data_IF_605364728868
#
_entry.id   IF_605364728868
#
_cell.length_a   1.000
_cell.length_b   1.000
_cell.length_c   1.000
_cell.angle_alpha   90.00
_cell.angle_beta   90.00
_cell.angle_gamma   90.00
#
_symmetry.space_group_name_H-M   'P 1'
#
loop_
_entity.id
_entity.type
_entity.pdbx_description
1 polymer ?
#
# COMPACT_ATOMS: atom_id res chain seq x y z
N UNK A 1 23.30 6.26 5.72
CA UNK A 1 22.59 6.11 6.84
C UNK A 1 21.54 5.34 7.69
N UNK A 2 21.67 5.33 8.46
CA UNK A 2 20.13 4.82 9.21
C UNK A 2 19.64 5.21 10.49
N UNK A 3 18.84 5.68 10.56
CA UNK A 3 18.23 6.47 11.45
C UNK A 3 16.85 5.71 12.63
N UNK A 4 16.86 5.32 14.03
CA UNK A 4 15.92 4.54 14.44
C UNK A 4 14.82 5.56 14.94
N UNK A 5 13.52 5.61 14.10
CA UNK A 5 12.21 6.41 15.06
C UNK A 5 11.30 5.17 15.24
N UNK A 6 10.31 6.25 16.36
CA UNK A 6 9.30 5.56 16.66
C UNK A 6 8.34 5.19 15.48
N UNK A 7 7.87 4.11 15.62
CA UNK A 7 6.38 3.44 14.82
C UNK A 7 5.13 3.56 15.45
N UNK A 8 3.66 3.63 14.65
CA UNK A 8 2.56 3.17 15.36
C UNK A 8 2.65 2.09 16.12
N UNK A 9 1.94 1.81 17.33
CA UNK A 9 1.41 0.88 18.19
C UNK A 9 0.36 0.25 17.85
N UNK A 10 0.34 -1.35 17.69
CA UNK A 10 -1.14 -1.72 17.68
C UNK A 10 -2.04 -1.63 18.26
N UNK A 11 -3.26 -1.47 18.22
CA UNK A 11 -4.48 -1.73 19.06
C UNK A 11 -5.43 -2.97 19.33
N UNK A 12 -4.59 -3.59 18.33
CA UNK A 12 -5.79 -5.11 18.43
C UNK A 12 -4.78 -6.14 19.36
N UNK A 13 -5.84 -6.50 20.52
CA UNK A 13 -5.84 -7.34 21.34
C UNK A 13 -4.74 -8.52 21.29
N UNK A 14 -3.57 -8.94 22.20
CA UNK A 14 -2.57 -9.61 21.37
C UNK A 14 -1.40 -9.73 20.38
N UNK A 15 -1.76 -8.65 19.75
CA UNK A 15 -0.40 -8.39 18.88
C UNK A 15 0.23 -7.66 19.79
N UNK A 16 1.75 -7.48 18.52
CA UNK A 16 2.51 -6.46 19.57
C UNK A 16 3.55 -6.09 18.64
N UNK A 17 3.57 -4.89 18.48
CA UNK A 17 4.52 -3.99 17.03
C UNK A 17 5.72 -3.25 18.06
N UNK A 18 6.77 -3.59 17.10
CA UNK A 18 8.32 -3.19 18.07
C UNK A 18 8.37 -1.16 17.92
N UNK A 19 8.58 -1.33 19.30
CA UNK A 19 8.11 0.57 19.45
C UNK A 19 8.98 1.64 18.25
N UNK A 20 10.13 1.21 17.97
CA UNK A 20 10.58 1.84 16.87
C UNK A 20 11.05 0.87 15.49
N UNK A 21 11.75 1.56 14.50
CA UNK A 21 12.42 0.76 13.59
C UNK A 21 13.39 1.85 12.84
N UNK A 22 14.10 0.40 12.02
CA UNK A 22 15.38 1.42 11.36
C UNK A 22 15.00 1.96 9.95
N UNK A 23 15.17 3.28 9.99
CA UNK A 23 14.35 4.08 8.85
C UNK A 23 16.29 4.49 7.69
N UNK A 24 16.18 3.98 6.96
CA UNK A 24 16.94 4.46 5.92
C UNK A 24 17.04 5.97 5.26
N UNK A 25 17.90 6.54 5.87
CA UNK A 25 18.09 8.47 5.66
C UNK A 25 18.47 8.67 4.00
N UNK A 26 19.60 7.42 3.54
CA UNK A 26 19.95 7.93 2.40
C UNK A 26 19.88 6.51 1.66
N UNK A 27 19.91 6.54 0.76
CA UNK A 27 19.61 6.93 -0.84
C UNK A 27 18.19 7.37 -0.48
N UNK A 28 17.07 8.71 -1.03
CA UNK A 28 16.22 9.13 -0.44
C UNK A 28 14.75 7.94 -1.77
N UNK A 29 13.81 7.42 -1.24
CA UNK A 29 12.95 6.61 -1.27
C UNK A 29 12.30 6.56 -2.63
N UNK A 30 12.35 5.60 -3.59
CA UNK A 30 11.60 5.81 -4.98
C UNK A 30 10.20 5.64 -4.99
N UNK A 31 9.68 5.14 -4.20
CA UNK A 31 8.27 5.02 -4.08
C UNK A 31 7.20 6.07 -2.94
N UNK A 32 6.16 6.50 -3.35
CA UNK A 32 5.64 6.96 -2.15
C UNK A 32 5.36 6.43 -1.01
N UNK A 33 5.74 6.73 0.04
CA UNK A 33 5.67 6.52 1.69
C UNK A 33 4.38 6.87 2.47
N UNK A 34 4.08 7.46 2.03
CA UNK A 34 2.83 8.02 2.74
C UNK A 34 1.18 8.68 1.78
N UNK A 35 0.10 8.13 1.81
CA UNK A 35 -1.28 8.99 1.04
C UNK A 35 -1.80 10.19 2.20
N UNK A 36 -2.40 11.18 1.71
CA UNK A 36 -2.55 12.23 2.10
C UNK A 36 -3.74 12.96 2.02
N UNK A 37 -4.91 13.22 1.88
CA UNK A 37 -5.53 13.92 1.51
C UNK A 37 -5.55 14.84 0.16
N UNK A 38 -4.13 15.54 0.31
CA UNK A 38 -3.67 16.12 -0.75
C UNK A 38 -3.32 15.23 -2.22
N UNK A 39 -3.15 13.89 -1.57
CA UNK A 39 -2.49 12.95 -2.32
C UNK A 39 -3.88 12.42 -3.51
N UNK A 40 -5.02 12.73 -3.29
CA UNK A 40 -6.31 12.08 -4.27
C UNK A 40 -6.07 12.67 -5.47
N UNK A 41 -6.27 11.60 -6.12
CA UNK A 41 -6.40 11.30 -7.32
C UNK A 41 -7.40 12.71 -8.08
N UNK A 42 -7.05 13.39 -8.80
CA UNK A 42 -7.13 14.47 -9.33
C UNK A 42 -8.48 14.58 -10.61
N UNK A 43 -8.09 13.23 -11.03
CA UNK A 43 -8.73 12.76 -12.23
C UNK A 43 -10.25 12.15 -11.83
N UNK A 44 -9.90 12.20 -10.87
CA UNK A 44 -11.63 10.36 -10.15
C UNK A 44 -12.58 12.01 -10.23
N UNK A 45 -14.26 11.47 -10.54
CA UNK A 45 -14.80 12.53 -10.23
C UNK A 45 -15.08 12.96 -8.78
N UNK A 46 -15.07 14.23 -9.17
CA UNK A 46 -15.54 14.95 -7.70
C UNK A 46 -16.30 14.68 -6.74
N UNK A 47 -17.15 13.58 -7.11
CA UNK A 47 -17.87 12.38 -6.42
C UNK A 47 -17.13 11.32 -5.77
N UNK A 48 -16.56 10.95 -6.09
CA UNK A 48 -15.53 9.73 -6.17
C UNK A 48 -14.44 10.04 -5.32
N UNK A 49 -14.01 11.64 -5.68
CA UNK A 49 -12.71 12.19 -4.45
C UNK A 49 -13.26 12.17 -2.99
N UNK A 50 -14.90 12.81 -2.45
CA UNK A 50 -15.23 13.04 -1.38
C UNK A 50 -15.42 11.59 -1.15
N UNK A 51 -16.03 10.51 -1.90
CA UNK A 51 -16.11 9.27 -1.08
C UNK A 51 -14.61 8.75 -0.86
N UNK A 52 -13.14 8.72 -1.60
CA UNK A 52 -11.57 8.76 -1.09
C UNK A 52 -11.58 9.46 0.04
N UNK A 53 -11.83 10.48 0.27
CA UNK A 53 -11.38 11.18 1.19
C UNK A 53 -12.49 10.76 2.70
N UNK A 54 -13.58 10.49 2.50
CA UNK A 54 -14.30 9.94 3.74
C UNK A 54 -13.33 8.44 3.77
N UNK A 55 -13.43 7.60 3.58
CA UNK A 55 -12.81 6.34 3.33
C UNK A 55 -11.45 6.63 4.71
N UNK A 56 -10.34 7.87 3.53
CA UNK A 56 -9.37 7.94 4.57
C UNK A 56 -9.31 8.34 5.39
N UNK A 57 -10.10 9.15 6.00
CA UNK A 57 -10.24 9.93 7.41
C UNK A 57 -10.79 9.19 8.43
N UNK A 58 -11.47 7.58 7.55
CA UNK A 58 -11.99 6.83 8.49
C UNK A 58 -11.02 5.48 8.78
N UNK A 59 -9.83 5.64 7.77
CA UNK A 59 -8.74 4.16 7.85
C UNK A 59 -7.52 4.85 9.12
N UNK A 60 -7.10 3.93 10.05
CA UNK A 60 -5.74 4.50 10.51
C UNK A 60 -4.73 4.56 9.39
N UNK A 61 -4.24 6.12 9.88
CA UNK A 61 -3.20 6.62 8.93
C UNK A 61 -2.30 7.19 9.06
N UNK A 62 -1.33 6.68 9.38
CA UNK A 62 -0.35 7.00 10.77
C UNK A 62 1.24 6.90 9.71
N UNK A 63 1.29 6.88 8.92
CA UNK A 63 2.97 6.91 7.93
C UNK A 63 2.95 5.47 7.39
N UNK A 64 4.69 5.03 7.57
CA UNK A 64 5.41 3.68 7.31
C UNK A 64 4.98 3.11 8.56
N UNK A 65 4.99 1.58 8.60
CA UNK A 65 4.60 0.83 9.48
C UNK A 65 3.28 0.97 10.46
N UNK A 66 2.30 1.74 9.79
CA UNK A 66 1.10 1.69 10.47
C UNK A 66 0.59 0.43 10.67
N UNK A 67 0.28 -0.04 11.89
CA UNK A 67 -0.13 -1.55 11.89
C UNK A 67 -1.64 -2.02 11.62
N UNK A 68 -2.11 -3.21 10.55
CA UNK A 68 -3.22 -3.56 10.59
C UNK A 68 -3.95 -3.18 11.72
N UNK A 69 -5.59 -2.57 11.66
CA UNK A 69 -6.28 -2.65 12.50
C UNK A 69 -7.68 -3.16 11.91
N UNK A 70 -8.92 -2.60 12.93
CA UNK A 70 -10.20 -3.64 12.70
C UNK A 70 -10.75 -2.45 11.56
N UNK A 71 -10.74 -0.86 11.47
CA UNK A 71 -11.32 -0.07 11.08
C UNK A 71 -10.61 -0.23 9.86
N UNK A 72 -9.35 -0.55 9.40
CA UNK A 72 -8.53 -0.89 8.56
C UNK A 72 -7.14 0.11 8.86
N UNK A 73 -5.99 -0.13 7.87
CA UNK A 73 -5.25 1.03 7.95
C UNK A 73 -4.63 0.97 6.85
N UNK A 74 -4.32 2.12 6.33
CA UNK A 74 -3.45 2.52 4.97
C UNK A 74 -1.68 2.22 5.12
N UNK A 75 -1.51 1.48 3.68
CA UNK A 75 -0.47 1.04 3.13
C UNK A 75 0.09 1.89 2.21
N UNK A 76 1.42 2.67 2.29
CA UNK A 76 2.33 3.22 0.93
C UNK A 76 3.25 3.09 0.94
N UNK A 77 4.06 2.57 -0.15
CA UNK A 77 3.51 1.72 -1.37
C UNK A 77 2.20 0.85 -0.65
N UNK A 78 1.54 0.18 -1.42
CA UNK A 78 0.96 -1.09 -0.75
C UNK A 78 1.39 -2.32 -0.31
N UNK A 79 0.71 -3.49 0.17
CA UNK A 79 0.86 -4.66 0.71
C UNK A 79 1.57 -5.74 -0.42
N UNK A 80 1.38 -5.24 -1.61
CA UNK A 80 2.88 -5.74 -3.28
C UNK A 80 3.31 -5.57 -2.99
N UNK A 81 4.54 -4.13 -2.30
CA UNK A 81 5.31 -3.30 -2.64
C UNK A 81 5.49 -2.20 -3.58
N UNK A 82 6.04 -1.52 -3.54
CA UNK A 82 6.41 -0.24 -4.49
C UNK A 82 7.46 -1.17 -5.59
N UNK A 83 8.33 -1.96 -5.44
CA UNK A 83 9.21 -2.43 -6.45
C UNK A 83 9.17 -3.77 -6.25
N UNK A 84 9.24 -4.73 -7.12
CA UNK A 84 8.83 -6.41 -6.84
C UNK A 84 10.34 -6.90 -7.70
N UNK A 85 10.58 -8.35 -7.52
CA UNK A 85 11.07 -9.04 -8.20
C UNK A 85 11.35 -8.93 -9.66
N UNK A 86 12.29 -8.85 -10.31
CA UNK A 86 12.77 -8.41 -11.90
C UNK A 86 12.51 -7.12 -12.14
N UNK A 87 12.06 -6.28 -11.15
CA UNK A 87 12.03 -4.58 -11.61
C UNK A 87 13.38 -4.00 -11.20
N UNK A 88 14.18 -4.12 -11.59
CA UNK A 88 15.76 -3.28 -11.68
C UNK A 88 16.61 -4.03 -12.47
N UNK A 89 17.85 -3.17 -12.66
CA UNK A 89 18.80 -3.64 -13.22
C UNK A 89 20.02 -2.70 -12.44
N UNK A 90 20.89 -3.11 -12.74
CA UNK A 90 22.75 -2.15 -12.12
C UNK A 90 23.37 -2.09 -13.69
N UNK A 91 23.83 -0.63 -13.49
CA UNK A 91 25.36 -0.57 -14.41
C UNK A 91 26.59 -0.45 -13.54
N UNK A 92 27.24 -1.81 -13.36
CA UNK A 92 28.30 -1.70 -12.40
C UNK A 92 29.94 -0.81 -12.83
N UNK A 93 29.43 -1.05 -14.38
CA UNK A 93 30.94 -0.05 -14.54
C UNK A 93 30.17 1.45 -14.62
N UNK A 94 29.36 2.11 -14.67
CA UNK A 94 29.03 3.01 -14.05
C UNK A 94 28.37 3.46 -12.87
N UNK A 95 28.18 2.31 -11.83
CA UNK A 95 27.43 3.26 -10.78
C UNK A 95 26.31 3.07 -10.58
N UNK A 96 25.53 2.84 -11.64
CA UNK A 96 24.23 3.29 -11.59
C UNK A 96 23.46 2.25 -11.46
N UNK A 97 21.95 2.18 -10.74
CA UNK A 97 20.92 1.57 -10.70
C UNK A 97 19.71 2.08 -11.08
N UNK A 98 18.62 1.32 -11.58
CA UNK A 98 17.53 1.04 -12.05
C UNK A 98 16.69 0.69 -11.85
N UNK A 99 15.61 1.46 -10.96
CA UNK A 99 14.43 0.50 -10.49
C UNK A 99 12.80 1.02 -11.01
N UNK A 100 12.15 0.04 -11.76
CA UNK A 100 10.86 0.47 -11.84
C UNK A 100 9.78 -0.10 -10.66
N UNK A 101 8.97 0.98 -10.28
CA UNK A 101 8.27 0.61 -9.18
C UNK A 101 7.08 1.43 -9.32
N UNK A 102 5.69 1.20 -8.76
CA UNK A 102 4.93 1.75 -8.38
C UNK A 102 3.92 2.33 -6.77
N UNK A 103 2.84 3.14 -7.26
CA UNK A 103 2.55 3.66 -5.98
C UNK A 103 1.23 3.72 -6.02
N UNK A 104 0.71 2.54 -5.44
CA UNK A 104 -0.61 2.11 -5.42
C UNK A 104 -0.91 1.95 -3.48
N UNK A 105 -2.02 2.38 -3.26
CA UNK A 105 -2.46 2.43 -1.49
C UNK A 105 -3.07 1.00 -1.71
N UNK A 106 -2.95 0.44 -0.46
CA UNK A 106 -3.60 -0.50 0.39
C UNK A 106 -4.55 -0.03 1.40
N UNK A 107 -5.49 -1.11 1.59
CA UNK A 107 -5.90 -1.02 2.73
C UNK A 107 -6.08 -2.32 3.35
N UNK A 108 -5.25 -2.50 4.60
CA UNK A 108 -5.28 -3.63 5.80
C UNK A 108 -6.35 -3.86 6.76
N UNK A 109 -6.71 -4.75 6.89
CA UNK A 109 -8.02 -4.84 8.02
C UNK A 109 -7.75 -6.03 8.72
N UNK A 110 -7.44 -6.00 9.76
CA UNK A 110 -7.55 -6.95 10.60
C UNK A 110 -9.26 -7.50 10.79
N UNK A 111 -9.53 -8.67 10.44
CA UNK A 111 -10.72 -9.73 10.90
C UNK A 111 -10.63 -10.87 11.69
N UNK A 112 -11.86 -11.03 13.01
CA UNK A 112 -11.57 -12.09 13.58
C UNK A 112 -11.67 -13.14 12.84
N UNK A 113 -11.11 -14.56 13.55
CA UNK A 113 -10.89 -15.55 12.85
C UNK A 113 -12.52 -16.08 12.55
N UNK A 114 -12.45 -16.80 11.09
CA UNK A 114 -13.69 -17.14 10.78
C UNK A 114 -14.02 -18.55 11.57
N UNK A 115 -15.28 -19.21 11.65
CA UNK A 115 -15.34 -20.21 12.47
C UNK A 115 -14.82 -21.53 11.17
N UNK A 116 -14.26 -22.67 11.61
CA UNK A 116 -13.87 -23.55 10.76
C UNK A 116 -14.77 -23.82 10.11
N UNK A 117 -14.69 -23.36 8.77
CA UNK A 117 -15.38 -24.41 7.76
C UNK A 117 -15.14 -25.37 6.97
N UNK A 118 -16.30 -26.27 7.29
CA UNK A 118 -15.59 -28.00 6.67
C UNK A 118 -15.29 -27.76 5.31
N UNK A 119 -14.21 -27.70 5.20
CA UNK A 119 -13.35 -28.97 3.67
C UNK A 119 -12.94 -27.23 2.81
N UNK A 120 -11.88 -27.96 2.04
CA UNK A 120 -11.27 -27.23 1.25
C UNK A 120 -10.23 -26.10 1.55
N UNK A 121 -8.90 -26.56 0.43
CA UNK A 121 -7.88 -25.16 0.56
C UNK A 121 -8.23 -24.15 -0.76
N UNK A 122 -8.43 -23.38 -0.67
CA UNK A 122 -9.12 -22.10 -1.29
C UNK A 122 -9.93 -21.17 -1.37
N UNK A 123 -9.78 -20.65 0.14
CA UNK A 123 -10.44 -19.32 0.40
C UNK A 123 -9.78 -18.47 0.57
N UNK A 124 -9.94 -17.59 -1.50
CA UNK A 124 -9.68 -16.70 -2.26
C UNK A 124 -10.58 -15.72 -1.27
N UNK A 125 -9.70 -15.07 -0.80
CA UNK A 125 -9.45 -13.38 0.21
C UNK A 125 -10.90 -12.80 -0.69
N UNK A 126 -11.72 -12.39 0.22
CA UNK A 126 -13.73 -12.14 -0.01
C UNK A 126 -12.96 -10.59 -1.59
N UNK A 127 -13.14 -10.88 -2.54
CA UNK A 127 -13.20 -9.27 -3.13
C UNK A 127 -14.03 -7.84 -2.98
N UNK A 128 -14.52 -7.94 -1.73
CA UNK A 128 -15.84 -7.40 -1.27
C UNK A 128 -15.65 -6.43 -0.10
N UNK A 129 -15.08 -6.53 1.08
CA UNK A 129 -15.28 -6.01 2.61
C UNK A 129 -14.12 -5.27 2.87
N UNK A 130 -13.15 -4.94 1.91
CA UNK A 130 -12.10 -4.12 2.29
C UNK A 130 -12.40 -2.54 2.05
N UNK A 131 -13.26 -2.13 1.65
CA UNK A 131 -13.79 -0.60 1.37
C UNK A 131 -14.75 -0.05 2.35
N UNK A 132 -15.59 -1.06 3.32
CA UNK A 132 -16.27 -0.63 4.08
C UNK A 132 -15.73 0.41 5.25
N UNK A 133 -16.75 1.34 5.71
CA UNK A 133 -16.61 2.03 6.85
C UNK A 133 -16.89 1.26 7.98
N UNK A 134 -15.96 1.10 9.00
CA UNK A 134 -16.14 0.58 10.63
C UNK A 134 -16.25 1.87 11.36
N UNK A 135 -17.99 1.58 12.18
CA UNK A 135 -17.74 2.63 13.05
C UNK A 135 -17.09 2.57 14.12
N UNK A 136 -17.25 3.68 14.82
CA UNK A 136 -16.78 3.78 16.60
C UNK A 136 -17.17 2.66 17.01
N UNK A 137 -18.23 2.57 17.23
CA UNK A 137 -18.95 1.33 17.96
C UNK A 137 -18.93 -0.25 17.38
N UNK A 138 -18.59 -0.47 15.86
CA UNK A 138 -18.28 -1.28 15.97
C UNK A 138 -16.79 -2.04 15.85
N UNK A 139 -15.82 -0.97 15.75
CA UNK A 139 -14.74 -1.06 16.49
C UNK A 139 -14.67 -1.69 17.55
N UNK A 140 -15.46 -0.82 18.51
CA UNK A 140 -15.93 -1.36 19.85
C UNK A 140 -15.96 -2.87 20.14
N UNK A 141 -16.82 -3.25 19.23
CA UNK A 141 -17.33 -4.70 19.16
C UNK A 141 -16.30 -5.78 18.95
N UNK A 142 -15.67 -5.32 17.89
CA UNK A 142 -14.53 -6.20 17.36
C UNK A 142 -13.51 -6.55 18.22
N UNK A 143 -12.92 -5.01 18.86
CA UNK A 143 -12.03 -5.04 19.82
C UNK A 143 -12.46 -5.96 21.26
N UNK A 144 -13.69 -5.93 21.99
CA UNK A 144 -14.55 -6.95 22.86
C UNK A 144 -14.00 -8.06 22.11
N UNK A 145 -14.60 -8.76 21.43
CA UNK A 145 -14.55 -9.68 20.64
C UNK A 145 -13.20 -10.58 21.22
N UNK A 146 -12.33 -9.72 20.30
CA UNK A 146 -10.91 -9.83 20.23
C UNK A 146 -10.36 -9.99 21.57
N UNK A 147 -10.70 -9.32 22.64
CA UNK A 147 -10.00 -9.44 24.14
C UNK A 147 -10.90 -11.02 24.44
N UNK A 148 -12.18 -10.80 24.32
CA UNK A 148 -12.60 -12.66 24.42
C UNK A 148 -11.53 -13.57 23.87
N UNK A 149 -11.27 -13.79 23.07
CA UNK A 149 -10.37 -14.98 22.52
C UNK A 149 -9.02 -15.09 22.90
N UNK A 150 -8.91 -14.03 22.97
CA UNK A 150 -7.20 -13.73 23.24
C UNK A 150 -7.35 -14.17 24.93
N UNK A 151 -8.65 -13.95 25.74
CA UNK A 151 -8.26 -14.49 26.72
C UNK A 151 -8.78 -16.26 26.97
N UNK A 152 -9.36 -16.12 26.12
CA UNK A 152 -9.46 -18.01 25.68
C UNK A 152 -8.38 -18.55 25.91
N UNK A 153 -7.48 -18.40 24.92
CA UNK A 153 -6.77 -18.74 24.05
C UNK A 153 -5.34 -19.17 25.38
N UNK A 154 -5.66 -18.41 26.66
CA UNK A 154 -5.00 -18.86 27.71
C UNK A 154 -3.34 -18.47 27.46
N UNK A 155 -2.92 -17.63 27.19
CA UNK A 155 -1.33 -17.42 26.51
C UNK A 155 -0.84 -18.23 25.09
N UNK A 156 -1.79 -19.08 24.39
CA UNK A 156 -1.44 -19.36 22.95
C UNK A 156 -2.42 -18.42 22.01
N UNK A 157 -1.70 -18.71 20.87
CA UNK A 157 -1.76 -17.79 19.93
C UNK A 157 -3.24 -17.61 19.37
N UNK A 158 -3.60 -16.42 19.22
CA UNK A 158 -4.97 -16.23 18.01
C UNK A 158 -4.54 -15.71 16.64
N UNK A 159 -5.07 -16.44 15.74
CA UNK A 159 -4.59 -15.91 14.40
C UNK A 159 -5.96 -15.28 14.07
N UNK A 160 -5.76 -14.06 13.63
CA UNK A 160 -6.82 -13.23 13.21
C UNK A 160 -6.43 -12.68 11.68
N UNK A 161 -6.98 -12.98 10.86
CA UNK A 161 -7.18 -12.49 8.90
C UNK A 161 -7.03 -10.86 9.25
N UNK A 162 -6.00 -11.15 8.02
CA UNK A 162 -5.56 -9.67 7.49
C UNK A 162 -6.02 -9.36 6.01
N UNK A 163 -7.39 -9.36 5.82
CA UNK A 163 -8.23 -9.48 3.98
C UNK A 163 -7.02 -7.87 3.37
N UNK A 164 -6.40 -7.82 2.52
CA UNK A 164 -6.17 -6.67 1.92
C UNK A 164 -6.84 -6.12 0.65
N UNK A 165 -6.99 -5.13 0.61
CA UNK A 165 -7.98 -4.28 -0.49
C UNK A 165 -7.20 -3.11 -0.98
N UNK A 166 -6.79 -2.85 -2.72
CA UNK A 166 -6.75 -1.36 -2.87
C UNK A 166 -7.48 -0.82 -3.14
N UNK A 167 -6.96 0.74 -2.51
CA UNK A 167 -8.24 2.13 -2.57
C UNK A 167 -7.87 2.56 -4.00
N UNK A 168 -9.22 1.73 -4.24
CA UNK A 168 -9.55 2.26 -5.80
C UNK A 168 -11.03 2.73 -5.66
N UNK A 169 -11.09 3.21 -7.35
CA UNK A 169 -13.00 3.57 -7.59
C UNK A 169 -13.01 2.96 -8.85
N UNK A 170 -14.24 1.76 -8.90
CA UNK A 170 -14.07 1.01 -9.96
C UNK A 170 -15.16 2.14 -11.25
N UNK A 171 -14.73 1.68 -11.75
CA UNK A 171 -15.95 1.86 -13.47
C UNK A 171 -15.97 1.04 -14.28
N UNK A 172 -16.87 0.81 -15.09
CA UNK A 172 -17.06 -0.20 -16.13
C UNK A 172 -15.72 -0.27 -17.37
N UNK A 173 -15.25 -0.98 -16.93
CA UNK A 173 -14.02 -2.16 -17.59
C UNK A 173 -13.08 -2.01 -16.64
N UNK A 174 -12.84 -1.36 -15.75
CA UNK A 174 -11.77 -1.00 -15.01
C UNK A 174 -11.75 -0.42 -13.43
N UNK A 175 -10.60 -0.38 -12.76
CA UNK A 175 -10.54 0.59 -11.21
C UNK A 175 -9.43 1.63 -11.67
N UNK A 176 -9.57 2.93 -11.10
CA UNK A 176 -8.50 3.78 -10.80
C UNK A 176 -8.85 4.08 -9.42
N UNK A 177 -7.05 3.88 -9.03
CA UNK A 177 -6.23 3.86 -7.96
C UNK A 177 -6.86 5.51 -7.06
N UNK A 178 -7.13 5.19 -5.85
CA UNK A 178 -7.34 6.77 -5.02
C UNK A 178 -5.92 7.77 -4.79
N UNK A 179 -4.91 7.23 -5.28
CA UNK A 179 -3.74 8.10 -5.29
C UNK A 179 -3.47 8.81 -6.60
N UNK A 180 -3.35 10.22 -6.13
CA UNK A 180 -2.73 10.87 -7.73
C UNK A 180 -1.47 10.42 -8.04
N UNK A 181 -1.32 10.26 -9.32
CA UNK A 181 -0.13 10.22 -10.31
C UNK A 181 1.20 10.70 -9.66
N UNK A 182 2.98 10.46 -9.89
CA UNK A 182 2.71 8.51 -10.92
C UNK A 182 2.28 8.26 -10.41
N UNK A 183 1.79 6.67 -11.02
CA UNK A 183 1.39 5.58 -10.54
C UNK A 183 2.65 4.66 -10.48
N UNK A 184 3.79 4.72 -11.68
CA UNK A 184 4.50 3.89 -11.80
C UNK A 184 5.84 5.50 -12.49
N UNK A 185 7.13 4.55 -11.96
CA UNK A 185 8.07 5.67 -12.58
C UNK A 185 9.29 4.32 -12.92
N UNK A 186 10.09 4.59 -13.37
CA UNK A 186 11.51 3.73 -13.56
C UNK A 186 12.33 5.49 -13.19
N UNK A 187 13.22 4.98 -12.15
CA UNK A 187 14.22 5.88 -11.17
C UNK A 187 15.45 5.61 -11.47
N UNK A 188 16.22 6.16 -12.10
CA UNK A 188 17.96 6.07 -11.66
C UNK A 188 18.50 6.60 -10.90
N UNK A 189 19.28 5.51 -9.99
CA UNK A 189 20.48 6.10 -8.80
C UNK A 189 21.51 6.29 -9.49
N UNK A 190 22.45 7.36 -9.08
CA UNK A 190 23.82 6.82 -8.57
C UNK A 190 24.19 6.38 -7.68
N UNK A 191 25.13 5.52 -7.93
CA UNK A 191 25.65 4.00 -6.49
C UNK A 191 26.36 5.12 -5.86
N UNK A 192 27.61 5.89 -6.43
CA UNK A 192 28.44 6.86 -5.56
C UNK A 192 28.33 7.26 -4.56
N UNK A 193 26.89 8.28 -4.68
CA UNK A 193 26.27 9.60 -4.23
C UNK A 193 25.35 8.54 -3.37
N UNK A 194 24.34 8.08 -3.92
CA UNK A 194 22.92 7.63 -3.25
C UNK A 194 21.56 9.19 -3.72
N UNK A 195 22.17 9.70 -4.88
CA UNK A 195 21.35 10.20 -5.30
C UNK A 195 19.86 9.85 -6.55
N UNK A 196 19.08 10.42 -6.34
CA UNK A 196 18.35 10.26 -7.48
C UNK A 196 18.85 10.94 -8.52
N UNK A 197 19.10 10.57 -9.66
CA UNK A 197 19.22 10.84 -11.49
C UNK A 197 18.51 12.01 -12.12
N UNK A 198 16.86 10.84 -11.81
CA UNK A 198 15.89 11.33 -12.67
C UNK A 198 14.83 10.34 -12.64
N UNK A 199 13.51 10.66 -12.81
CA UNK A 199 12.11 9.67 -12.49
C UNK A 199 11.47 9.50 -13.69
N UNK A 200 11.65 8.85 -14.49
CA UNK A 200 10.27 8.68 -15.60
C UNK A 200 9.37 7.88 -15.45
N UNK A 201 8.12 8.39 -15.92
CA UNK A 201 6.34 8.28 -15.75
C UNK A 201 7.00 6.85 -16.99
N UNK A 202 6.31 5.52 -16.25
CA UNK A 202 6.44 4.08 -17.07
C UNK A 202 5.21 3.58 -17.64
N UNK A 203 5.11 3.73 -19.01
CA UNK A 203 3.48 3.46 -19.74
C UNK A 203 2.52 4.37 -19.37
N UNK A 204 1.15 4.45 -20.35
CA UNK A 204 0.25 4.96 -20.26
C UNK A 204 -1.12 3.73 -19.63
N UNK A 205 -1.80 5.04 -18.66
CA UNK A 205 -2.76 4.48 -17.85
C UNK A 205 -3.71 4.29 -18.95
N UNK A 206 -4.48 3.24 -19.42
CA UNK A 206 -6.10 3.35 -19.85
C UNK A 206 -6.90 3.72 -19.16
N UNK A 207 -7.96 4.58 -19.75
CA UNK A 207 -9.10 4.45 -18.86
C UNK A 207 -10.00 5.56 -19.90
N UNK A 208 -11.41 5.53 -19.34
CA UNK A 208 -12.31 6.60 -20.13
C UNK A 208 -12.20 7.84 -20.16
N UNK A 209 -12.42 8.07 -21.27
CA UNK A 209 -12.12 9.51 -22.27
C UNK A 209 -12.53 10.57 -21.14
N UNK A 210 -13.49 10.80 -20.80
CA UNK A 210 -13.78 11.58 -19.20
C UNK A 210 -13.06 11.75 -18.42
N UNK A 211 -12.13 11.01 -17.61
CA UNK A 211 -11.38 11.04 -16.85
C UNK A 211 -9.87 11.87 -17.18
N UNK A 212 -10.21 12.35 -18.45
CA UNK A 212 -8.61 12.96 -18.99
C UNK A 212 -7.49 12.57 -18.44
N UNK A 213 -6.99 12.05 -18.38
CA UNK A 213 -5.38 11.41 -17.75
C UNK A 213 -4.71 11.80 -18.88
N UNK A 214 -3.76 12.06 -18.43
CA UNK A 214 -2.00 12.75 -19.19
C UNK A 214 -1.40 11.49 -19.52
N UNK A 215 -0.87 11.38 -20.35
CA UNK A 215 0.12 10.20 -21.00
C UNK A 215 1.46 9.99 -20.16
N UNK A 216 1.90 11.14 -19.35
CA UNK A 216 2.45 10.74 -18.38
C UNK A 216 2.93 11.17 -16.75
N UNK A 217 1.38 9.91 -16.65
CA UNK A 217 1.32 9.63 -15.42
C UNK A 217 1.54 8.26 -14.63
N UNK A 218 2.21 7.29 -16.02
CA UNK A 218 2.57 5.98 -15.15
C UNK A 218 0.97 5.17 -15.40
N UNK A 219 1.69 3.85 -15.48
CA UNK A 219 0.68 2.51 -15.51
C UNK A 219 0.16 2.79 -13.95
N UNK A 220 -1.03 2.17 -13.39
CA UNK A 220 -1.09 1.57 -12.04
C UNK A 220 -0.28 -0.13 -11.70
N UNK A 221 -0.41 -0.57 -12.79
CA UNK A 221 0.25 -1.89 -12.90
C UNK A 221 1.49 -2.36 -13.31
N UNK A 222 2.02 -1.96 -13.87
CA UNK A 222 3.96 -1.85 -14.65
C UNK A 222 3.96 -3.86 -14.42
N UNK A 223 3.99 -3.86 -15.54
CA UNK A 223 5.17 -5.41 -15.86
C UNK A 223 6.09 -5.35 -16.46
N UNK A 224 7.05 -4.47 -16.12
CA UNK A 224 8.23 -4.19 -17.12
C UNK A 224 9.17 -4.30 -16.19
N UNK A 225 10.43 -4.64 -16.86
CA UNK A 225 11.88 -4.85 -16.00
C UNK A 225 12.72 -3.83 -17.21
N UNK A 226 13.94 -3.19 -16.44
CA UNK A 226 14.81 -2.25 -16.90
C UNK A 226 15.63 -3.82 -17.41
N UNK A 227 16.37 -3.69 -18.53
CA UNK A 227 17.89 -4.11 -18.88
C UNK A 227 18.88 -2.83 -19.08
N UNK A 228 20.19 -3.39 -18.69
CA UNK A 228 21.16 -2.58 -19.19
C UNK A 228 21.73 -3.50 -19.95
N UNK A 229 22.08 -2.46 -21.22
CA UNK A 229 23.50 -3.11 -22.07
C UNK A 229 24.82 -2.54 -22.26
N UNK A 230 25.75 -3.07 -22.87
CA UNK A 230 27.06 -2.80 -22.72
C UNK A 230 26.72 -1.07 -23.79
N UNK A 231 25.74 -0.69 -24.67
CA UNK A 231 25.38 0.63 -25.48
C UNK A 231 24.85 1.41 -24.21
N UNK A 232 24.35 1.31 -23.17
CA UNK A 232 23.67 1.93 -22.35
C UNK A 232 22.14 1.58 -22.17
#
# INVERSE_FOLDING_TARGET
PIEERPVPQTDVPGEWTSPTQPFPTRPAPFAKQSLTEKDINPYLPKEAQEEVRARLRSYRNEGLFTPPSFEGSVSMPGHNGGANFGTSAVDPDRGEFYVVHKSLPTVLRITLPAPPRGGGPGGGGGRGGGNAIVTPEEKAGLMAKARELVDAAKGGQVQFQSPVSFMQINFAGGAMTAAAPPWSEMVKYDLNTGDIVWRIPTGVQAAPPEYNIPNDTGVQFPRNAPLVTAGG
#
